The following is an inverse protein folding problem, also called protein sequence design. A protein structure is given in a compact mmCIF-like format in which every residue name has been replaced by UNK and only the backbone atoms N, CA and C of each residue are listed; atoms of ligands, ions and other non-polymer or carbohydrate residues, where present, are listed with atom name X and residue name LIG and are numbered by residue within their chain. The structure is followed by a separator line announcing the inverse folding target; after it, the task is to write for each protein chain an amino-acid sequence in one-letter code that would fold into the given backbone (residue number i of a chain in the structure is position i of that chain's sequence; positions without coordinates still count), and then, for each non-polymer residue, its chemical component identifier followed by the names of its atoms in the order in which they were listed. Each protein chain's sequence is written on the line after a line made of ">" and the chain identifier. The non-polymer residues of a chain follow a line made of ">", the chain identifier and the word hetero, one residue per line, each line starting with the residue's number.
data_IF_228034821248
#
_entry.id   IF_228034821248
#
_cell.length_a   1.000
_cell.length_b   1.000
_cell.length_c   1.000
_cell.angle_alpha   90.00
_cell.angle_beta   90.00
_cell.angle_gamma   90.00
#
_symmetry.space_group_name_H-M   'P 1'
#
loop_
_entity.id
_entity.type
_entity.pdbx_description
1 polymer ?
#
# COMPACT_ATOMS: atom_id res chain seq x y z
N UNK A 1 -15.00 -5.48 -18.76
CA UNK A 1 -15.55 -6.37 -18.16
C UNK A 1 -14.76 -7.06 -17.43
N UNK A 2 -15.32 -7.02 -16.02
CA UNK A 2 -14.75 -7.48 -14.77
C UNK A 2 -15.42 -9.19 -15.02
N UNK A 3 -14.26 -9.68 -14.83
CA UNK A 3 -14.74 -11.19 -14.81
C UNK A 3 -14.81 -11.55 -13.42
N UNK A 4 -15.95 -12.00 -13.46
CA UNK A 4 -16.29 -12.44 -11.94
C UNK A 4 -16.15 -14.26 -11.81
N UNK A 5 -15.39 -14.53 -10.48
CA UNK A 5 -14.65 -15.70 -10.56
C UNK A 5 -15.86 -16.34 -9.10
N UNK A 6 -15.94 -17.62 -9.22
CA UNK A 6 -16.66 -17.98 -7.76
C UNK A 6 -15.50 -19.19 -7.52
N UNK A 7 -14.52 -18.06 -6.17
CA UNK A 7 -13.94 -19.35 -5.32
C UNK A 7 -14.04 -20.41 -4.73
N UNK A 8 -15.67 -20.46 -4.21
CA UNK A 8 -16.07 -21.12 -3.20
C UNK A 8 -17.40 -22.39 -4.05
N UNK A 9 -17.22 -23.27 -4.49
CA UNK A 9 -18.19 -24.08 -5.74
C UNK A 9 -19.28 -25.01 -4.98
N UNK A 10 -18.59 -24.87 -3.59
CA UNK A 10 -19.59 -26.19 -2.70
C UNK A 10 -20.11 -25.75 -1.51
N UNK A 11 -20.18 -23.93 -1.97
CA UNK A 11 -21.33 -23.77 -1.15
C UNK A 11 -22.72 -24.03 -1.04
N UNK A 12 -23.29 -24.87 -0.23
CA UNK A 12 -25.18 -24.79 -0.28
C UNK A 12 -25.77 -23.36 0.16
N UNK A 13 -26.47 -23.03 -1.30
CA UNK A 13 -27.54 -22.24 -1.62
C UNK A 13 -28.60 -22.45 -0.46
N UNK A 14 -29.48 -23.53 -1.02
CA UNK A 14 -30.77 -24.13 -0.68
C UNK A 14 -31.06 -25.49 -1.18
N UNK A 15 -31.98 -26.44 -0.39
CA UNK A 15 -32.33 -27.44 -0.52
C UNK A 15 -33.55 -27.37 -0.89
N UNK A 16 -33.41 -28.47 -2.38
CA UNK A 16 -35.27 -28.26 -2.89
C UNK A 16 -35.64 -29.73 -2.19
N UNK A 17 -36.62 -29.77 -1.45
CA UNK A 17 -37.30 -30.80 -0.89
C UNK A 17 -38.32 -31.54 -2.03
N UNK A 18 -39.03 -30.95 -3.21
CA UNK A 18 -39.24 -31.71 -4.49
C UNK A 18 -38.72 -31.17 -5.76
N UNK A 19 -39.58 -31.38 -6.60
CA UNK A 19 -38.74 -31.67 -8.16
C UNK A 19 -39.21 -30.00 -8.76
N UNK A 20 -39.17 -29.20 -7.95
CA UNK A 20 -39.34 -27.65 -8.41
C UNK A 20 -38.26 -27.27 -9.14
N UNK A 21 -38.22 -25.82 -10.15
CA UNK A 21 -37.73 -25.31 -10.91
C UNK A 21 -37.54 -23.90 -10.15
N UNK A 22 -35.90 -23.93 -9.53
CA UNK A 22 -35.68 -22.86 -8.93
C UNK A 22 -34.38 -22.07 -9.81
N UNK A 23 -34.54 -20.73 -9.44
CA UNK A 23 -34.06 -19.76 -10.43
C UNK A 23 -33.75 -18.35 -9.41
N UNK A 24 -32.16 -18.14 -9.24
CA UNK A 24 -31.92 -16.87 -8.86
C UNK A 24 -31.05 -16.49 -9.41
N UNK A 25 -31.56 -14.91 -9.50
CA UNK A 25 -30.41 -14.01 -10.06
C UNK A 25 -30.23 -12.60 -9.04
N UNK A 26 -28.39 -12.68 -8.97
CA UNK A 26 -27.85 -11.91 -8.18
C UNK A 26 -27.03 -11.11 -8.64
N UNK A 27 -26.52 -9.87 -8.32
CA UNK A 27 -25.82 -8.86 -8.22
C UNK A 27 -24.66 -8.93 -7.77
N UNK A 28 -23.75 -8.70 -8.11
CA UNK A 28 -21.94 -8.82 -7.06
C UNK A 28 -21.93 -7.04 -7.26
N UNK A 29 -21.60 -6.31 -6.22
CA UNK A 29 -20.67 -5.68 -6.40
C UNK A 29 -19.39 -5.47 -5.95
N UNK A 30 -18.29 -4.65 -5.91
CA UNK A 30 -17.09 -4.82 -5.37
C UNK A 30 -16.87 -3.82 -4.56
N UNK A 31 -16.77 -3.67 -3.16
CA UNK A 31 -16.58 -2.59 -2.83
C UNK A 31 -15.49 -2.69 -1.44
N UNK A 32 -15.61 -1.58 -0.26
CA UNK A 32 -15.12 -1.62 0.70
C UNK A 32 -15.78 -1.67 1.61
N UNK A 33 -15.94 -2.71 2.72
CA UNK A 33 -17.01 -2.80 4.17
C UNK A 33 -16.32 -1.35 4.93
N UNK A 34 -17.38 -0.32 4.71
CA UNK A 34 -17.26 0.81 5.81
C UNK A 34 -17.73 0.54 6.67
N UNK A 35 -17.86 -0.22 8.05
CA UNK A 35 -18.68 -0.10 9.23
C UNK A 35 -20.00 -0.58 8.77
N UNK A 36 -20.52 -0.43 9.96
CA UNK A 36 -22.12 -0.72 9.88
C UNK A 36 -23.04 -0.53 8.36
N UNK A 37 -22.94 -1.03 7.35
CA UNK A 37 -23.58 -0.86 6.21
C UNK A 37 -25.26 -0.42 6.43
N UNK A 38 -25.75 0.25 7.84
CA UNK A 38 -27.26 0.31 7.99
C UNK A 38 -27.85 1.65 7.44
N UNK A 39 -26.22 2.33 6.62
CA UNK A 39 -26.81 3.62 6.14
C UNK A 39 -27.02 4.08 4.91
N UNK A 40 -26.90 3.10 3.87
CA UNK A 40 -27.11 3.03 2.51
C UNK A 40 -28.20 2.68 2.01
N UNK A 41 -29.57 2.92 1.60
CA UNK A 41 -30.65 2.24 1.26
C UNK A 41 -30.20 2.05 -0.18
N UNK A 42 -29.98 0.55 -0.11
CA UNK A 42 -29.98 -0.36 -1.64
C UNK A 42 -31.69 -0.27 -1.98
N UNK A 43 -31.50 1.19 -3.22
CA UNK A 43 -32.76 1.58 -3.89
C UNK A 43 -33.46 -0.07 -4.48
N UNK A 44 -34.12 -0.51 -4.06
CA UNK A 44 -34.73 -1.71 -4.80
C UNK A 44 -35.16 -1.51 -6.16
N UNK A 45 -34.97 -2.10 -7.68
CA UNK A 45 -35.30 -1.80 -8.41
C UNK A 45 -36.41 -2.46 -8.90
N UNK A 46 -37.00 -3.10 -8.41
CA UNK A 46 -38.14 -4.45 -8.90
C UNK A 46 -38.33 -4.88 -7.62
N UNK A 47 -40.32 -5.21 -8.11
CA UNK A 47 -40.84 -5.71 -7.26
C UNK A 47 -40.49 -7.10 -7.01
N UNK A 48 -39.94 -7.49 -5.24
CA UNK A 48 -39.55 -9.09 -5.28
C UNK A 48 -38.08 -9.00 -5.43
N UNK A 49 -37.46 -8.06 -5.37
CA UNK A 49 -35.97 -8.11 -5.04
C UNK A 49 -35.75 -8.01 -3.64
N UNK A 50 -34.20 -8.97 -3.02
CA UNK A 50 -34.31 -8.44 -1.33
C UNK A 50 -33.48 -8.10 -1.51
N UNK A 51 -32.93 -7.14 -0.62
CA UNK A 51 -31.54 -6.86 -0.11
C UNK A 51 -31.29 -7.50 0.69
N UNK A 52 -29.72 -7.57 0.25
CA UNK A 52 -29.03 -8.41 1.41
C UNK A 52 -27.62 -7.60 1.52
N UNK A 53 -27.03 -8.22 2.93
CA UNK A 53 -25.91 -7.15 3.87
C UNK A 53 -25.09 -7.69 2.57
N UNK A 54 -24.07 -6.57 2.48
CA UNK A 54 -22.38 -7.23 1.35
C UNK A 54 -21.42 -7.37 2.42
N UNK A 55 -20.87 -8.54 2.52
CA UNK A 55 -20.17 -8.65 3.51
C UNK A 55 -18.39 -8.74 2.28
N UNK A 56 -18.00 -7.24 1.93
CA UNK A 56 -16.98 -7.39 1.36
C UNK A 56 -15.55 -7.70 1.92
N UNK A 57 -15.42 -8.46 3.59
CA UNK A 57 -14.44 -8.81 4.32
C UNK A 57 -13.92 -10.01 3.68
N UNK A 58 -12.76 -9.76 3.24
CA UNK A 58 -12.07 -11.45 3.13
C UNK A 58 -11.45 -11.70 4.09
N UNK A 59 -10.83 -11.59 4.96
CA UNK A 59 -10.20 -11.94 6.01
C UNK A 59 -11.22 -12.36 7.26
N UNK A 60 -11.14 -13.91 7.63
CA UNK A 60 -11.51 -14.33 8.26
C UNK A 60 -10.85 -14.43 9.94
N UNK A 61 -9.89 -14.54 9.59
CA UNK A 61 -9.34 -14.30 11.63
C UNK A 61 -8.07 -13.58 11.00
N UNK A 62 -6.99 -12.89 12.29
CA UNK A 62 -6.09 -12.65 12.67
C UNK A 62 -5.70 -12.55 13.93
N UNK A 63 -4.68 -13.34 14.27
CA UNK A 63 -4.25 -13.80 15.43
C UNK A 63 -2.59 -13.18 15.31
N UNK A 64 -1.85 -12.51 16.69
CA UNK A 64 -0.41 -11.97 16.68
C UNK A 64 0.38 -11.96 17.93
N UNK A 65 1.08 -13.16 17.67
CA UNK A 65 2.30 -13.44 18.90
C UNK A 65 3.62 -12.36 18.81
N UNK A 66 4.23 -11.95 20.24
CA UNK A 66 5.36 -11.25 20.27
C UNK A 66 6.06 -12.19 20.98
N UNK A 67 7.42 -12.64 20.39
CA UNK A 67 8.41 -13.00 20.82
C UNK A 67 9.60 -12.48 21.13
N UNK A 68 9.76 -12.20 22.44
CA UNK A 68 11.18 -11.43 22.72
C UNK A 68 12.11 -12.57 23.32
N UNK A 69 13.46 -12.70 22.93
CA UNK A 69 14.84 -13.12 23.34
C UNK A 69 15.22 -11.94 24.33
N UNK A 70 14.70 -11.07 24.69
CA UNK A 70 15.72 -10.15 25.62
C UNK A 70 16.74 -8.85 24.65
N UNK A 71 16.97 -9.36 23.56
CA UNK A 71 17.69 -8.20 22.28
C UNK A 71 16.66 -7.67 21.21
N UNK A 72 15.78 -8.87 20.68
CA UNK A 72 15.15 -8.63 19.75
C UNK A 72 13.54 -8.83 19.79
N UNK A 73 12.76 -8.07 19.23
CA UNK A 73 10.89 -9.07 19.27
C UNK A 73 11.00 -8.98 17.90
N UNK A 74 10.27 -10.36 17.96
CA UNK A 74 9.70 -10.88 16.79
C UNK A 74 8.62 -11.20 16.73
N UNK A 75 7.54 -10.31 15.89
CA UNK A 75 5.88 -10.23 16.01
C UNK A 75 5.83 -11.45 14.70
N UNK A 76 5.51 -12.60 15.29
CA UNK A 76 4.26 -13.44 14.64
C UNK A 76 3.07 -12.99 13.92
N UNK A 77 2.54 -13.30 12.73
CA UNK A 77 1.25 -12.49 12.56
C UNK A 77 0.43 -13.60 11.68
N UNK A 78 -0.44 -14.83 12.45
CA UNK A 78 -1.37 -15.53 11.42
C UNK A 78 -3.10 -15.03 11.33
N UNK A 79 -2.64 -15.06 9.88
CA UNK A 79 -4.15 -14.64 8.94
C UNK A 79 -4.74 -16.10 8.00
N UNK A 80 -5.62 -15.38 8.13
CA UNK A 80 -6.82 -16.90 7.73
C UNK A 80 -7.61 -15.56 6.93
N UNK A 81 -8.00 -16.09 5.70
CA UNK A 81 -8.87 -15.70 4.81
C UNK A 81 -9.88 -16.72 3.74
N UNK A 82 -11.13 -16.34 3.03
CA UNK A 82 -11.93 -16.93 2.67
C UNK A 82 -11.22 -17.04 1.37
N UNK A 83 -9.87 -17.38 0.59
CA UNK A 83 -9.57 -17.48 -0.74
C UNK A 83 -9.83 -16.79 -1.64
N UNK A 84 -10.55 -15.48 -1.68
CA UNK A 84 -10.10 -14.65 -2.13
C UNK A 84 -9.10 -13.69 -2.50
N UNK A 85 -8.66 -13.34 -1.26
CA UNK A 85 -6.88 -12.95 -1.59
C UNK A 85 -6.09 -13.94 -0.87
N UNK A 86 -4.97 -14.26 -0.98
CA UNK A 86 -3.99 -14.46 -0.16
C UNK A 86 -3.41 -13.59 0.73
N UNK A 87 -3.13 -14.18 1.74
CA UNK A 87 -2.51 -13.88 3.40
C UNK A 87 -1.65 -12.64 2.93
N UNK A 88 -0.53 -12.76 2.08
CA UNK A 88 0.48 -11.95 1.95
C UNK A 88 0.01 -11.10 1.58
N UNK A 89 -0.57 -10.96 0.26
CA UNK A 89 -0.88 -10.02 -0.26
C UNK A 89 -2.35 -8.94 0.36
N UNK A 90 -2.83 -9.54 1.22
CA UNK A 90 -3.79 -8.74 2.12
C UNK A 90 -2.58 -8.36 3.28
N UNK A 91 -1.83 -8.47 4.08
CA UNK A 91 -0.97 -7.94 4.84
C UNK A 91 0.09 -7.16 4.09
N UNK A 92 0.59 -7.12 2.77
CA UNK A 92 1.09 -5.90 2.11
C UNK A 92 0.35 -4.80 2.00
N UNK A 93 -0.79 -5.46 1.10
CA UNK A 93 -2.24 -3.61 1.04
C UNK A 93 -2.53 -3.00 2.28
N UNK A 94 -2.04 -4.12 3.43
CA UNK A 94 -2.84 -3.13 5.26
C UNK A 94 -1.68 -2.45 5.61
N UNK A 95 -0.36 -2.84 5.14
CA UNK A 95 0.91 -1.99 5.41
C UNK A 95 0.72 -0.68 4.29
N UNK A 96 0.48 -0.86 3.03
CA UNK A 96 0.72 0.30 2.22
C UNK A 96 -0.24 1.29 2.58
N UNK A 97 -1.84 0.61 3.22
CA UNK A 97 -2.95 1.77 4.04
C UNK A 97 -2.49 2.43 5.42
N UNK A 98 -1.20 1.56 6.32
CA UNK A 98 -0.58 2.15 7.84
C UNK A 98 0.32 3.02 6.83
N UNK A 99 0.94 3.41 6.27
CA UNK A 99 2.04 3.82 5.57
C UNK A 99 1.33 5.17 5.08
N UNK A 100 0.58 5.40 4.59
CA UNK A 100 -0.29 6.14 3.69
C UNK A 100 -1.09 6.91 4.84
N UNK A 101 -1.70 6.40 5.82
CA UNK A 101 -1.86 7.58 7.16
C UNK A 101 -0.71 7.78 8.21
N UNK A 102 0.59 6.94 8.32
CA UNK A 102 1.67 7.72 9.02
C UNK A 102 2.04 8.96 8.22
N UNK A 103 2.08 8.99 7.08
CA UNK A 103 2.77 9.96 6.07
C UNK A 103 2.56 11.26 6.46
N UNK A 104 1.36 11.61 6.61
CA UNK A 104 0.75 12.64 7.53
C UNK A 104 1.39 13.39 8.50
N UNK A 105 1.86 12.35 9.21
CA UNK A 105 2.68 12.75 10.55
C UNK A 105 4.17 12.94 10.61
N UNK A 106 4.60 12.13 9.22
CA UNK A 106 6.14 12.56 8.65
C UNK A 106 6.22 13.68 8.25
N UNK A 107 5.24 14.43 7.08
CA UNK A 107 4.92 15.94 6.98
C UNK A 107 4.41 16.92 7.58
N UNK A 108 3.87 16.70 8.79
CA UNK A 108 4.24 17.19 10.21
C UNK A 108 5.25 17.58 10.81
N UNK A 109 5.98 16.85 11.03
CA UNK A 109 7.41 17.23 11.41
C UNK A 109 8.26 17.88 10.85
N UNK A 110 8.01 18.34 9.40
CA UNK A 110 8.70 19.35 8.93
C UNK A 110 8.07 20.76 8.94
N UNK A 111 8.45 21.44 9.87
CA UNK A 111 9.28 22.55 9.82
C UNK A 111 10.71 22.45 10.09
N UNK A 112 11.58 22.63 8.73
CA UNK A 112 12.65 22.52 8.17
C UNK A 112 13.16 24.00 8.76
N UNK A 113 13.37 24.26 9.85
CA UNK A 113 14.56 25.10 10.04
C UNK A 113 15.61 24.53 10.32
N UNK A 114 16.62 24.21 9.16
CA UNK A 114 17.74 22.97 8.73
C UNK A 114 17.55 22.07 8.40
N UNK A 115 18.33 22.33 6.98
CA UNK A 115 18.84 21.13 6.05
C UNK A 115 18.14 19.38 5.76
N UNK A 116 17.35 19.35 4.96
CA UNK A 116 16.87 17.74 4.79
C UNK A 116 17.98 17.56 4.82
N UNK A 117 17.68 16.47 5.18
CA UNK A 117 18.65 15.01 5.16
C UNK A 117 17.31 13.89 5.64
N UNK A 118 17.38 13.08 3.98
CA UNK A 118 16.28 12.18 3.59
C UNK A 118 15.78 10.98 4.28
N UNK A 119 14.29 10.85 3.61
CA UNK A 119 14.19 9.20 3.61
C UNK A 119 12.57 8.86 3.71
N UNK A 120 11.91 9.07 2.71
CA UNK A 120 10.77 8.27 2.67
C UNK A 120 10.22 8.20 1.25
N UNK A 121 10.47 7.30 0.57
CA UNK A 121 9.27 7.15 -0.98
C UNK A 121 9.84 8.14 -2.06
N UNK A 122 11.04 7.88 -2.90
CA UNK A 122 10.87 7.86 -4.40
C UNK A 122 11.33 6.49 -4.92
N UNK A 123 11.07 5.53 -5.77
CA UNK A 123 11.06 4.25 -6.43
C UNK A 123 11.35 4.99 -8.06
N UNK A 124 11.58 6.55 -8.01
CA UNK A 124 11.79 7.19 -9.51
C UNK A 124 13.06 8.19 -9.21
N UNK A 125 14.05 7.53 -8.77
CA UNK A 125 15.61 8.15 -8.41
C UNK A 125 16.11 8.34 -9.84
N UNK A 126 16.11 9.02 -10.93
CA UNK A 126 16.53 8.77 -11.85
C UNK A 126 18.03 8.28 -11.53
N UNK A 127 18.54 6.97 -12.55
CA UNK A 127 19.89 6.49 -11.88
C UNK A 127 21.49 7.39 -12.12
N UNK A 128 21.02 8.08 -12.98
CA UNK A 128 22.32 9.25 -13.39
C UNK A 128 22.50 10.38 -11.79
N UNK A 129 21.75 10.17 -11.12
CA UNK A 129 21.86 11.39 -10.11
C UNK A 129 22.53 10.56 -9.38
N UNK A 130 22.50 9.05 -9.02
CA UNK A 130 23.73 8.29 -7.87
C UNK A 130 25.18 7.82 -8.35
N UNK A 131 25.07 8.64 -9.62
CA UNK A 131 26.65 8.78 -10.30
C UNK A 131 27.82 9.60 -9.34
N UNK A 132 29.03 9.19 -9.28
CA UNK A 132 29.86 9.74 -8.65
C UNK A 132 30.12 10.97 -9.09
N UNK A 133 30.67 11.83 -9.15
CA UNK A 133 31.39 12.87 -9.81
C UNK A 133 32.74 13.02 -10.15
N UNK A 134 32.87 11.73 -9.66
CA UNK A 134 34.97 11.34 -10.10
C UNK A 134 34.59 10.69 -11.73
N UNK A 135 32.83 10.06 -11.85
CA UNK A 135 33.08 9.71 -13.39
C UNK A 135 32.42 10.79 -14.41
N UNK A 136 32.44 11.89 -14.16
CA UNK A 136 32.63 13.36 -14.91
C UNK A 136 33.59 14.05 -15.63
N UNK A 137 34.52 13.15 -15.68
CA UNK A 137 35.37 12.99 -16.54
C UNK A 137 36.12 14.85 -16.23
N UNK A 138 35.84 15.39 -15.00
CA UNK A 138 36.59 16.72 -14.80
C UNK A 138 37.66 16.65 -14.16
N UNK A 139 38.58 18.24 -14.15
CA UNK A 139 40.25 18.14 -14.07
C UNK A 139 40.36 17.86 -12.82
N UNK A 140 41.42 17.36 -12.13
CA UNK A 140 41.97 17.35 -11.00
C UNK A 140 41.49 18.15 -9.53
N UNK A 141 41.51 19.38 -10.24
CA UNK A 141 41.28 20.43 -9.51
C UNK A 141 39.99 20.56 -9.24
N UNK A 142 39.06 20.90 -10.08
CA UNK A 142 37.18 20.69 -9.82
C UNK A 142 37.04 19.37 -9.22
N UNK A 143 37.63 18.32 -9.77
CA UNK A 143 36.79 17.22 -8.19
C UNK A 143 37.38 17.45 -6.89
N UNK A 144 38.34 18.03 -6.57
CA UNK A 144 39.37 18.01 -5.56
C UNK A 144 38.39 19.41 -4.78
N UNK A 145 37.82 20.33 -5.97
CA UNK A 145 37.18 21.70 -5.18
C UNK A 145 35.78 21.04 -4.46
N UNK A 146 35.13 20.14 -5.14
CA UNK A 146 33.61 20.08 -5.20
C UNK A 146 33.57 18.95 -3.88
N UNK A 147 34.81 18.14 -3.46
CA UNK A 147 34.86 16.95 -2.91
C UNK A 147 35.13 17.70 -1.36
N UNK A 148 35.71 18.87 -1.85
CA UNK A 148 36.00 19.69 -0.28
C UNK A 148 34.97 20.58 0.05
N UNK A 149 33.39 20.88 -0.54
CA UNK A 149 32.64 21.09 -0.21
C UNK A 149 31.20 20.22 0.11
N UNK A 150 32.09 18.72 0.31
CA UNK A 150 31.33 17.26 0.13
C UNK A 150 30.11 17.12 -0.60
N UNK A 151 30.24 17.60 -1.85
CA UNK A 151 29.58 17.00 -3.03
C UNK A 151 30.25 15.69 -3.60
N UNK A 152 29.75 14.98 -3.56
CA UNK A 152 30.32 13.23 -4.09
C UNK A 152 29.70 13.39 -5.13
N UNK A 153 28.21 12.79 -5.19
CA UNK A 153 27.18 12.31 -6.43
C UNK A 153 26.75 13.29 -7.45
N UNK A 154 26.10 13.52 -8.67
CA UNK A 154 25.24 14.18 -9.58
C UNK A 154 24.41 14.70 -8.83
N UNK A 155 23.88 14.11 -8.19
CA UNK A 155 22.17 14.70 -7.71
C UNK A 155 23.09 15.87 -6.10
N UNK A 156 24.18 15.29 -5.73
CA UNK A 156 24.70 16.44 -5.10
C UNK A 156 24.70 17.73 -5.35
N UNK A 157 25.11 18.01 -6.78
CA UNK A 157 25.59 18.96 -7.87
C UNK A 157 24.80 19.56 -8.08
N UNK A 158 23.49 19.31 -8.43
CA UNK A 158 22.45 19.71 -9.13
C UNK A 158 21.03 20.45 -8.40
N UNK A 159 21.88 20.24 -6.97
CA UNK A 159 20.96 21.45 -5.69
C UNK A 159 21.67 22.33 -5.35
N UNK A 160 23.05 22.69 -5.90
CA UNK A 160 23.64 23.93 -6.11
C UNK A 160 23.48 24.55 -7.10
N UNK A 161 22.63 26.24 -6.64
CA UNK A 161 22.74 27.83 -7.68
C UNK A 161 24.76 28.11 -8.04
N UNK A 162 24.77 28.19 -9.30
CA UNK A 162 25.71 28.89 -9.56
C UNK A 162 26.57 29.43 -9.10
N UNK A 163 25.75 30.46 -8.35
CA UNK A 163 26.26 31.86 -7.44
C UNK A 163 27.00 30.81 -5.88
N UNK A 164 26.67 29.81 -5.78
CA UNK A 164 27.25 28.97 -4.41
C UNK A 164 28.15 28.30 -4.67
N UNK A 165 28.32 27.22 -6.09
CA UNK A 165 29.72 26.99 -6.57
C UNK A 165 30.79 28.11 -6.53
N UNK A 166 30.69 29.28 -7.36
CA UNK A 166 31.85 30.17 -7.33
C UNK A 166 32.29 30.81 -6.45
N UNK A 167 31.93 30.47 -5.14
CA UNK A 167 32.88 31.41 -3.52
C UNK A 167 33.38 29.70 -3.01
#
# INVERSE_FOLDING_TARGET
>A
TQVIEIINKDQPIATLTNERKFSLTATVSVGRNVGILSALPTELEKVGDIAVDSDFNPIKRVAFEIFDNGTNETLEVFVKTNGTIEPLVAVTKALEYFCEQISVFVSLRVPSNGKTGDALLDSNIDPILLKPIDDLELTVRSSNCLRAENIKYLGDLVQYSESQLMK
#
